data_IF_870354658355
#
_entry.id   IF_870354658355
#
_cell.length_a   1.000
_cell.length_b   1.000
_cell.length_c   1.000
_cell.angle_alpha   90.00
_cell.angle_beta   90.00
_cell.angle_gamma   90.00
#
_symmetry.space_group_name_H-M   'P 1'
#
loop_
_entity.id
_entity.type
_entity.pdbx_description
1 polymer ?
#
# COMPACT_ATOMS: atom_id res chain seq x y z
N UNK A 1 43.38 17.97 17.71
CA UNK A 1 43.64 16.42 17.63
C UNK A 1 41.79 16.52 16.00
N UNK A 2 42.09 15.94 15.12
CA UNK A 2 41.39 15.41 14.23
C UNK A 2 39.98 14.62 14.65
N UNK A 3 38.82 14.71 14.96
CA UNK A 3 37.66 14.33 14.77
C UNK A 3 37.58 13.42 13.57
N UNK A 4 37.80 12.42 13.43
CA UNK A 4 37.58 11.25 12.29
C UNK A 4 36.17 11.41 12.29
N UNK A 5 34.80 12.36 11.31
CA UNK A 5 33.89 11.69 11.05
C UNK A 5 34.12 10.11 10.26
N UNK A 6 33.37 9.26 11.13
CA UNK A 6 33.22 7.54 10.56
C UNK A 6 31.79 7.77 9.52
N UNK A 7 32.11 7.53 8.80
CA UNK A 7 30.68 7.14 7.65
C UNK A 7 29.97 6.21 7.88
N UNK A 8 29.19 6.07 7.88
CA UNK A 8 28.20 5.06 8.23
C UNK A 8 28.55 3.44 6.96
N UNK A 9 29.14 1.91 7.26
CA UNK A 9 28.98 1.23 6.51
C UNK A 9 27.73 0.75 6.19
N UNK A 10 27.46 0.21 4.45
CA UNK A 10 26.33 -0.36 4.03
C UNK A 10 26.07 -1.59 4.91
N UNK A 11 24.93 -1.83 5.49
CA UNK A 11 24.87 -3.14 6.43
C UNK A 11 24.98 -3.30 8.05
N UNK A 12 24.98 -2.23 8.72
CA UNK A 12 24.38 -2.15 10.10
C UNK A 12 23.26 -2.56 10.41
N UNK A 13 22.43 -3.05 11.08
CA UNK A 13 21.26 -3.70 11.06
C UNK A 13 20.84 -2.34 12.76
N UNK A 14 19.54 -1.70 12.73
CA UNK A 14 19.38 -0.48 13.62
C UNK A 14 19.06 -1.66 14.82
N UNK A 15 19.30 -0.67 15.74
CA UNK A 15 19.64 -1.07 17.13
C UNK A 15 18.03 -0.99 17.41
N UNK A 16 17.41 -2.07 18.07
CA UNK A 16 15.91 -2.53 18.70
C UNK A 16 15.71 -1.23 19.54
N UNK A 17 15.14 -0.30 18.94
CA UNK A 17 13.71 0.34 20.08
C UNK A 17 12.26 0.08 19.24
N UNK A 18 11.94 -0.84 19.83
CA UNK A 18 10.41 -0.25 19.43
C UNK A 18 9.92 -1.06 18.27
N UNK A 19 8.68 -1.62 17.78
CA UNK A 19 8.02 -2.52 16.64
C UNK A 19 8.01 -1.27 16.22
N UNK A 20 7.78 -0.50 15.67
CA UNK A 20 7.19 0.54 14.42
C UNK A 20 8.52 1.15 13.66
N UNK A 21 9.47 -0.24 13.58
CA UNK A 21 10.04 0.15 11.59
C UNK A 21 9.51 -0.81 10.95
N UNK A 22 9.84 -0.52 9.34
CA UNK A 22 9.40 -1.15 8.73
C UNK A 22 10.39 -2.61 8.56
N UNK A 23 9.96 -3.96 9.02
CA UNK A 23 11.22 -5.03 8.52
C UNK A 23 11.14 -5.64 7.13
N UNK A 24 12.46 -6.08 7.33
CA UNK A 24 12.71 -6.50 5.80
C UNK A 24 11.95 -8.16 5.82
N UNK A 25 11.67 -8.25 4.75
CA UNK A 25 10.67 -9.14 4.31
C UNK A 25 11.72 -10.12 2.86
N UNK A 26 12.53 -10.90 2.99
CA UNK A 26 13.21 -11.59 1.96
C UNK A 26 12.55 -12.86 1.33
N UNK A 27 12.84 -13.12 0.34
CA UNK A 27 11.98 -14.39 -0.54
C UNK A 27 13.46 -14.27 -1.60
N UNK A 28 13.10 -15.86 -2.28
CA UNK A 28 13.89 -16.50 -3.13
C UNK A 28 12.55 -16.82 -3.85
N UNK A 29 12.63 -16.55 -5.64
CA UNK A 29 11.58 -17.73 -6.30
C UNK A 29 12.33 -18.27 -7.31
N UNK A 30 12.51 -19.10 -7.53
CA UNK A 30 13.53 -20.45 -8.59
C UNK A 30 15.28 -19.54 -7.97
N UNK A 31 15.68 -19.58 -8.75
CA UNK A 31 16.77 -18.74 -8.99
C UNK A 31 17.49 -17.54 -8.14
N UNK A 32 16.04 -16.57 -8.38
CA UNK A 32 16.28 -15.43 -8.27
C UNK A 32 16.13 -14.73 -6.48
N UNK A 33 16.11 -14.12 -5.98
CA UNK A 33 16.36 -13.53 -4.65
C UNK A 33 15.82 -12.18 -4.69
N UNK A 34 14.67 -11.59 -3.48
CA UNK A 34 13.99 -10.28 -3.70
C UNK A 34 14.15 -9.89 -2.46
N UNK A 35 14.13 -8.54 -2.31
CA UNK A 35 13.25 -8.18 -0.77
C UNK A 35 12.76 -6.36 -0.69
N UNK A 36 11.51 -6.84 0.24
CA UNK A 36 11.50 -5.49 0.53
C UNK A 36 11.22 -4.80 1.68
N UNK A 37 11.08 -3.65 2.19
CA UNK A 37 10.57 -3.48 4.12
C UNK A 37 9.29 -2.71 4.06
N UNK A 38 8.42 -3.79 4.67
CA UNK A 38 7.18 -3.71 4.60
C UNK A 38 6.82 -3.64 6.75
N UNK A 39 6.19 -2.79 7.06
CA UNK A 39 5.30 -3.08 8.30
C UNK A 39 4.15 -4.26 8.17
N UNK A 40 4.02 -4.93 9.09
CA UNK A 40 2.87 -5.35 9.81
C UNK A 40 1.54 -5.23 9.97
N UNK A 41 0.75 -5.28 9.02
CA UNK A 41 -0.42 -4.83 9.16
C UNK A 41 -1.44 -5.50 10.40
N UNK A 42 -2.03 -4.80 11.44
CA UNK A 42 -2.40 -5.08 12.71
C UNK A 42 -3.59 -4.62 12.72
N UNK A 43 -4.14 -3.57 12.40
CA UNK A 43 -5.11 -3.07 11.98
C UNK A 43 -6.14 -3.18 11.39
N UNK A 44 -7.53 -2.84 11.55
CA UNK A 44 -8.44 -3.81 10.55
C UNK A 44 -9.31 -2.60 9.64
N UNK A 45 -8.64 -1.05 9.95
CA UNK A 45 -10.01 -0.28 9.49
C UNK A 45 -9.47 -0.50 8.23
N UNK A 46 -10.87 -0.02 7.36
CA UNK A 46 -10.78 0.30 6.14
C UNK A 46 -9.61 1.11 5.16
N UNK A 47 -9.23 2.06 5.50
CA UNK A 47 -8.29 2.92 5.66
C UNK A 47 -7.02 2.11 6.00
N UNK A 48 -5.99 1.34 6.64
CA UNK A 48 -5.30 1.01 6.83
C UNK A 48 -4.85 -0.14 5.68
N UNK A 49 -5.46 -0.94 6.10
CA UNK A 49 -6.16 -2.33 4.68
C UNK A 49 -5.54 -1.71 3.74
N UNK A 50 -6.40 -1.15 2.99
CA UNK A 50 -6.57 -0.41 1.41
C UNK A 50 -5.09 0.24 1.28
N UNK A 51 -4.53 1.22 2.24
CA UNK A 51 -3.40 1.90 2.26
C UNK A 51 -1.99 0.71 2.63
N UNK A 52 -2.16 -0.52 3.17
CA UNK A 52 -1.06 -1.75 3.68
C UNK A 52 -0.98 -2.31 2.09
N UNK A 53 -2.25 -2.96 1.45
CA UNK A 53 -2.31 -3.39 -0.18
C UNK A 53 -1.77 -2.64 -0.96
N UNK A 54 -2.03 -1.49 -1.25
CA UNK A 54 -1.53 -0.48 -2.17
C UNK A 54 0.34 -0.43 -2.22
N UNK A 55 0.55 -0.01 -0.97
CA UNK A 55 1.89 -0.51 -0.78
C UNK A 55 2.27 -1.48 -0.94
N UNK A 56 2.01 -2.70 -0.64
CA UNK A 56 2.90 -3.89 -0.36
C UNK A 56 2.59 -4.21 -2.09
N UNK A 57 1.72 -4.08 -2.82
CA UNK A 57 1.87 -4.26 -4.18
C UNK A 57 2.77 -3.18 -5.04
N UNK A 58 3.31 -2.09 -4.84
CA UNK A 58 4.01 -1.29 -5.43
C UNK A 58 5.19 -1.74 -4.86
N UNK A 59 5.80 -2.24 -3.84
CA UNK A 59 7.15 -2.32 -3.48
C UNK A 59 7.79 -3.68 -3.94
N UNK A 60 6.25 -4.60 -4.48
CA UNK A 60 6.51 -5.90 -4.94
C UNK A 60 6.98 -5.76 -6.01
N UNK A 61 6.12 -4.89 -7.16
CA UNK A 61 6.76 -4.35 -8.16
C UNK A 61 7.55 -3.61 -8.16
N UNK A 62 8.09 -3.20 -7.57
CA UNK A 62 9.37 -2.36 -7.90
C UNK A 62 10.31 -2.94 -7.51
N UNK A 63 10.52 -4.50 -6.42
CA UNK A 63 11.71 -5.21 -6.61
C UNK A 63 11.66 -6.61 -7.32
N UNK A 64 10.30 -6.94 -7.83
CA UNK A 64 10.81 -8.29 -8.69
C UNK A 64 10.93 -7.63 -9.91
N UNK A 65 11.83 -8.05 -10.64
CA UNK A 65 12.76 -7.65 -12.49
C UNK A 65 12.37 -8.52 -12.97
N UNK A 66 11.43 -10.11 -12.98
CA UNK A 66 10.66 -10.46 -13.95
C UNK A 66 9.22 -11.01 -13.66
N UNK A 67 9.01 -10.63 -14.40
CA UNK A 67 7.24 -10.59 -14.54
C UNK A 67 6.63 -11.90 -14.40
N UNK A 68 7.41 -12.84 -14.88
CA UNK A 68 6.93 -14.16 -14.78
C UNK A 68 7.02 -14.56 -12.83
N UNK A 69 7.83 -14.03 -12.63
CA UNK A 69 8.03 -13.76 -10.79
C UNK A 69 7.16 -13.22 -10.21
N UNK A 70 6.35 -12.34 -10.43
CA UNK A 70 5.89 -11.35 -9.76
C UNK A 70 4.25 -11.97 -9.19
N UNK A 71 3.73 -12.44 -9.91
CA UNK A 71 2.09 -13.23 -9.38
C UNK A 71 2.77 -14.09 -8.27
N UNK A 72 3.24 -14.99 -8.34
CA UNK A 72 4.46 -15.63 -7.53
C UNK A 72 4.73 -14.99 -6.04
N UNK A 73 5.56 -13.92 -6.15
CA UNK A 73 6.15 -12.98 -5.40
C UNK A 73 4.69 -12.16 -4.60
N UNK A 74 4.03 -11.99 -4.91
CA UNK A 74 2.50 -11.17 -4.42
C UNK A 74 2.10 -11.73 -3.62
N UNK A 75 1.68 -13.28 -3.97
CA UNK A 75 0.99 -14.32 -3.22
C UNK A 75 1.95 -15.00 -2.09
N UNK A 76 3.27 -14.60 -2.01
CA UNK A 76 4.52 -15.20 -1.18
C UNK A 76 4.67 -14.37 -0.42
N UNK A 77 4.53 -12.87 -0.16
CA UNK A 77 4.61 -12.47 0.39
C UNK A 77 3.79 -11.65 1.04
N UNK A 78 2.85 -10.99 0.51
CA UNK A 78 1.37 -10.27 0.99
C UNK A 78 1.09 -11.37 2.45
N UNK A 79 1.05 -12.54 2.48
CA UNK A 79 0.53 -12.70 4.05
C UNK A 79 1.64 -12.81 5.10
N UNK A 80 2.84 -12.24 4.70
CA UNK A 80 4.21 -12.38 5.53
C UNK A 80 3.81 -10.89 6.43
N UNK A 81 3.01 -10.05 5.55
CA UNK A 81 3.09 -8.69 5.80
C UNK A 81 1.78 -8.49 6.91
N UNK A 82 0.96 -9.61 7.27
CA UNK A 82 -0.24 -9.41 8.01
C UNK A 82 -0.18 -10.48 9.24
N UNK A 83 -0.85 -9.14 10.62
CA UNK A 83 -1.39 -9.90 11.50
C UNK A 83 -2.01 -11.30 11.09
N UNK A 84 -2.26 -12.20 12.38
CA UNK A 84 -2.34 -13.98 12.11
C UNK A 84 -3.90 -13.57 12.23
N UNK A 85 -4.73 -12.51 12.21
CA UNK A 85 -6.49 -12.40 12.24
C UNK A 85 -6.58 -12.45 10.95
N UNK A 86 -5.37 -11.41 10.00
CA UNK A 86 -5.76 -10.44 9.03
C UNK A 86 -5.18 -12.05 7.72
N UNK A 87 -4.17 -12.60 8.46
CA UNK A 87 -3.78 -13.65 7.90
C UNK A 87 -4.87 -14.87 7.59
N UNK A 88 -5.92 -15.12 8.10
CA UNK A 88 -7.17 -15.77 8.38
C UNK A 88 -8.23 -15.53 7.25
N UNK A 89 -8.40 -14.13 7.25
CA UNK A 89 -9.04 -13.33 6.24
C UNK A 89 -8.80 -13.71 5.05
N UNK A 90 -7.67 -13.39 4.92
CA UNK A 90 -6.07 -13.43 3.57
C UNK A 90 -6.18 -14.85 3.04
N UNK A 91 -6.61 -15.83 3.70
CA UNK A 91 -6.74 -17.69 3.18
C UNK A 91 -7.86 -17.61 2.50
N UNK A 92 -9.12 -16.79 3.12
CA UNK A 92 -10.52 -17.02 2.59
C UNK A 92 -10.71 -16.15 1.48
N UNK A 93 -9.88 -14.90 1.50
CA UNK A 93 -10.17 -14.79 -0.23
C UNK A 93 -9.48 -15.13 -1.08
N UNK A 94 -8.35 -15.80 -0.83
CA UNK A 94 -7.75 -16.59 -1.66
C UNK A 94 -8.77 -17.85 -2.29
N UNK A 95 -9.27 -18.34 -1.01
CA UNK A 95 -9.98 -19.62 -1.25
C UNK A 95 -11.20 -19.30 -2.01
N UNK A 96 -11.94 -17.81 -1.97
CA UNK A 96 -12.57 -17.83 -2.73
C UNK A 96 -12.25 -17.69 -4.57
N UNK A 97 -11.04 -17.80 -4.73
CA UNK A 97 -11.19 -17.58 -6.39
C UNK A 97 -11.00 -18.91 -6.66
N UNK A 98 -11.26 -19.95 -5.76
CA UNK A 98 -11.54 -21.38 -6.18
C UNK A 98 -10.01 -22.31 -6.32
N UNK A 99 -10.09 -23.70 -6.30
CA UNK A 99 -9.17 -24.47 -5.84
C UNK A 99 -8.18 -24.29 -6.94
N UNK A 100 -7.97 -23.86 -8.23
CA UNK A 100 -7.12 -23.86 -9.34
C UNK A 100 -6.77 -23.07 -9.62
N UNK A 101 -6.86 -21.81 -8.86
CA UNK A 101 -6.11 -20.11 -9.35
C UNK A 101 -4.61 -20.13 -9.47
N UNK A 102 -4.27 -20.05 -10.80
CA UNK A 102 -2.89 -19.58 -11.17
C UNK A 102 -2.20 -18.54 -10.11
N UNK A 103 -1.07 -18.76 -9.49
CA UNK A 103 -0.45 -17.17 -9.14
C UNK A 103 -0.15 -16.38 -9.93
N UNK A 104 -1.10 -15.59 -10.88
CA UNK A 104 -1.14 -14.54 -11.65
C UNK A 104 -0.97 -12.92 -10.64
N UNK A 105 -0.54 -12.10 -11.49
CA UNK A 105 -0.77 -11.24 -10.64
C UNK A 105 -2.37 -10.52 -11.43
N UNK A 106 -3.49 -10.65 -11.80
CA UNK A 106 -4.64 -10.79 -12.14
C UNK A 106 -5.66 -10.97 -10.74
N UNK A 107 -4.99 -12.61 -11.23
CA UNK A 107 -5.71 -13.47 -9.50
C UNK A 107 -5.49 -13.01 -8.13
N UNK A 108 -3.72 -12.00 -7.94
CA UNK A 108 -3.41 -12.12 -6.85
C UNK A 108 -4.09 -10.27 -6.51
N UNK A 109 -4.57 -9.19 -7.62
CA UNK A 109 -5.43 -8.06 -7.98
C UNK A 109 -7.02 -9.08 -7.37
N UNK A 110 -7.72 -9.60 -7.76
CA UNK A 110 -8.71 -10.50 -7.33
C UNK A 110 -8.77 -10.99 -6.38
N UNK A 111 -8.08 -11.37 -5.43
CA UNK A 111 -7.56 -11.92 -3.93
C UNK A 111 -7.50 -10.32 -2.98
N UNK A 112 -6.95 -9.60 -3.50
CA UNK A 112 -6.52 -8.04 -2.62
C UNK A 112 -8.09 -7.62 -2.86
N UNK A 113 -8.93 -7.59 -4.04
CA UNK A 113 -10.13 -6.83 -3.69
C UNK A 113 -11.05 -7.84 -2.98
N UNK A 114 -11.17 -9.14 -3.13
CA UNK A 114 -11.84 -10.07 -2.06
C UNK A 114 -11.14 -9.50 -0.30
N UNK A 115 -10.42 -9.71 -0.44
CA UNK A 115 -9.38 -8.90 1.10
C UNK A 115 -10.11 -7.76 1.48
N UNK A 116 -9.82 -6.75 0.67
CA UNK A 116 -10.29 -5.56 0.89
C UNK A 116 -12.05 -5.22 1.33
N UNK A 117 -12.42 -6.21 0.38
CA UNK A 117 -14.26 -5.65 0.52
C UNK A 117 -14.29 -6.77 1.76
N UNK A 118 -13.55 -7.45 2.48
CA UNK A 118 -13.97 -8.40 3.92
C UNK A 118 -14.06 -7.03 5.32
N UNK A 119 -13.20 -6.30 4.86
CA UNK A 119 -12.73 -4.71 5.77
C UNK A 119 -13.33 -3.36 5.42
N UNK A 120 -14.05 -2.99 4.30
CA UNK A 120 -14.58 -2.04 3.40
C UNK A 120 -15.24 -2.17 2.88
N UNK A 121 -16.30 -1.28 2.95
CA UNK A 121 -17.74 -1.14 2.26
C UNK A 121 -17.48 -0.29 1.23
N UNK A 122 -18.70 -0.36 0.36
CA UNK A 122 -19.02 0.75 -0.55
C UNK A 122 -19.16 2.01 -0.16
N UNK A 123 -19.42 2.07 1.24
CA UNK A 123 -19.48 3.59 1.56
C UNK A 123 -18.60 4.24 2.42
N UNK A 124 -17.48 2.94 2.67
CA UNK A 124 -16.21 3.66 3.29
C UNK A 124 -15.17 4.06 1.87
N UNK A 125 -15.44 3.47 0.43
CA UNK A 125 -15.00 3.83 -0.88
C UNK A 125 -15.71 4.94 -0.80
N UNK A 126 -17.09 5.70 -1.09
CA UNK A 126 -17.96 6.59 -0.79
C UNK A 126 -17.06 7.86 -0.06
N UNK A 127 -16.73 7.54 1.34
CA UNK A 127 -16.13 8.32 2.02
C UNK A 127 -14.75 8.91 1.72
N UNK A 128 -14.02 7.60 1.08
CA UNK A 128 -12.83 7.59 0.78
C UNK A 128 -12.65 9.36 -0.61
N UNK A 129 -13.82 8.86 -1.43
CA UNK A 129 -13.49 9.77 -2.72
C UNK A 129 -14.40 11.09 -2.02
N UNK A 130 -14.72 11.45 -0.93
CA UNK A 130 -15.47 12.58 -1.07
C UNK A 130 -13.96 13.47 -0.11
N UNK A 131 -13.13 12.47 0.42
CA UNK A 131 -12.41 12.83 1.04
C UNK A 131 -11.27 13.76 0.47
N UNK A 132 -10.73 12.98 -0.68
CA UNK A 132 -10.34 12.96 -2.06
C UNK A 132 -10.78 13.98 -2.85
N UNK A 133 -12.49 14.90 -2.67
CA UNK A 133 -12.80 15.70 -3.59
C UNK A 133 -12.37 17.04 -2.93
N UNK A 134 -12.78 17.03 -1.40
CA UNK A 134 -12.36 17.72 -0.59
C UNK A 134 -11.31 17.84 0.42
N UNK A 135 -9.68 17.35 -0.37
CA UNK A 135 -9.11 17.17 0.79
C UNK A 135 -8.85 18.70 1.56
N UNK A 136 -7.85 18.36 2.97
CA UNK A 136 -7.50 19.72 3.34
C UNK A 136 -5.88 19.03 4.08
N UNK A 137 -5.06 20.09 3.78
CA UNK A 137 -3.69 19.32 4.28
C UNK A 137 -3.78 19.92 5.42
N UNK A 138 -2.79 18.87 6.17
CA UNK A 138 -2.38 19.32 7.27
C UNK A 138 -1.22 19.83 7.60
N UNK A 139 -1.44 21.04 8.88
CA UNK A 139 -0.16 22.25 9.15
C UNK A 139 0.89 21.30 9.01
N UNK A 140 1.27 20.40 9.90
CA UNK A 140 2.59 19.83 10.00
C UNK A 140 2.95 18.44 8.73
N UNK A 141 2.56 18.48 7.86
CA UNK A 141 2.36 17.67 6.47
C UNK A 141 3.04 18.59 5.74
N UNK A 142 4.33 18.47 4.75
CA UNK A 142 5.05 18.54 3.84
C UNK A 142 3.90 18.82 2.88
N UNK A 143 3.97 20.22 1.35
CA UNK A 143 3.31 20.48 -0.01
C UNK A 143 3.19 19.13 -0.71
N UNK A 144 4.43 18.70 -0.85
CA UNK A 144 5.11 17.64 -1.42
C UNK A 144 4.33 16.19 -0.80
N UNK A 145 4.71 16.10 0.07
CA UNK A 145 4.25 15.19 1.14
C UNK A 145 2.52 14.50 1.02
N UNK A 146 1.74 15.62 1.29
CA UNK A 146 0.52 16.18 0.60
C UNK A 146 -0.12 15.46 -0.58
N UNK A 147 0.89 16.23 -1.57
CA UNK A 147 0.43 15.44 -3.01
C UNK A 147 0.46 14.10 -3.30
N UNK A 148 1.65 13.51 -2.76
CA UNK A 148 2.01 11.94 -2.44
C UNK A 148 0.65 11.36 -2.16
N UNK A 149 0.42 11.37 -0.55
CA UNK A 149 -0.53 10.75 0.00
C UNK A 149 -1.81 11.21 -0.79
N UNK A 150 -2.61 12.23 -1.38
CA UNK A 150 -3.79 11.92 -2.57
C UNK A 150 -3.35 11.01 -3.71
N UNK A 151 -2.00 10.56 -4.01
CA UNK A 151 -1.75 10.22 -5.41
C UNK A 151 -2.31 8.53 -4.94
N UNK A 152 -1.59 8.33 -3.78
CA UNK A 152 -1.87 6.77 -2.73
C UNK A 152 -3.32 6.43 -2.86
N UNK A 153 -4.30 7.41 -1.76
CA UNK A 153 -5.49 7.20 -1.83
C UNK A 153 -5.91 7.18 -2.76
N UNK A 154 -6.15 8.01 -4.04
CA UNK A 154 -6.61 7.58 -5.09
C UNK A 154 -6.60 6.64 -6.34
N UNK A 155 -5.09 5.97 -5.73
CA UNK A 155 -4.70 4.29 -6.52
C UNK A 155 -5.69 3.75 -5.98
N UNK A 156 -5.56 3.44 -4.24
CA UNK A 156 -5.87 2.76 -3.21
C UNK A 156 -7.73 2.67 -3.62
N UNK A 157 -8.63 3.73 -3.96
CA UNK A 157 -9.82 3.26 -4.40
C UNK A 157 -10.14 2.41 -5.32
N UNK A 158 -9.39 2.11 -6.35
CA UNK A 158 -9.39 0.85 -7.58
C UNK A 158 -9.15 -0.31 -6.66
N UNK A 159 -9.17 -0.32 -5.22
CA UNK A 159 -8.91 -1.93 -4.89
C UNK A 159 -10.17 -2.05 -3.50
N UNK A 160 -11.25 -1.13 -3.65
CA UNK A 160 -12.55 -0.96 -2.60
C UNK A 160 -13.44 -1.47 -3.79
N UNK A 161 -14.33 -2.09 -3.70
CA UNK A 161 -15.32 -3.08 -4.64
C UNK A 161 -16.29 -1.41 -4.26
N UNK A 162 -16.92 -1.31 -5.35
CA UNK A 162 -17.80 0.07 -5.49
C UNK A 162 -18.02 0.43 -7.01
N UNK A 163 -19.29 0.93 -7.64
CA UNK A 163 -20.21 1.45 -8.24
C UNK A 163 -18.56 2.47 -9.38
N UNK A 164 -19.46 2.53 -10.45
CA UNK A 164 -18.72 3.43 -11.78
C UNK A 164 -18.14 4.90 -10.94
N UNK A 165 -19.29 5.20 -10.64
CA UNK A 165 -19.42 6.54 -9.86
C UNK A 165 -18.67 6.82 -8.66
N UNK A 166 -18.19 6.21 -7.86
CA UNK A 166 -17.09 6.39 -6.73
C UNK A 166 -15.59 5.86 -7.54
N UNK A 167 -15.59 6.18 -8.84
CA UNK A 167 -14.33 6.14 -9.34
C UNK A 167 -13.16 6.79 -8.55
N UNK A 168 -11.80 6.48 -8.69
CA UNK A 168 -10.61 7.42 -8.71
C UNK A 168 -10.88 8.57 -9.62
N UNK A 169 -10.45 9.58 -8.63
CA UNK A 169 -10.46 10.84 -9.18
C UNK A 169 -9.50 10.96 -10.65
N UNK A 170 -9.43 11.52 -12.00
CA UNK A 170 -8.91 12.04 -13.06
C UNK A 170 -7.56 12.85 -12.23
N UNK A 171 -6.39 12.71 -13.19
CA UNK A 171 -5.29 14.03 -12.79
C UNK A 171 -5.45 15.28 -12.50
N UNK A 172 -6.61 16.03 -13.60
CA UNK A 172 -6.50 16.70 -13.70
C UNK A 172 -7.86 17.39 -12.40
N UNK A 173 -8.73 16.93 -12.15
CA UNK A 173 -9.55 16.78 -10.66
C UNK A 173 -8.60 16.40 -9.76
N UNK A 174 -7.77 15.59 -9.24
CA UNK A 174 -6.76 15.91 -8.10
C UNK A 174 -5.75 16.48 -8.07
N UNK A 175 -5.27 16.86 -9.20
CA UNK A 175 -4.74 18.30 -9.33
C UNK A 175 -5.26 19.62 -8.70
N UNK A 176 -6.79 19.47 -9.01
CA UNK A 176 -7.52 20.58 -8.49
C UNK A 176 -7.86 20.30 -7.29
N UNK A 177 -8.07 19.27 -6.83
CA UNK A 177 -8.18 18.71 -5.01
C UNK A 177 -7.37 19.47 -4.62
N UNK A 178 -5.71 18.97 -5.07
CA UNK A 178 -5.01 19.66 -4.39
C UNK A 178 -5.04 20.80 -4.14
N UNK A 179 -4.97 21.59 -5.16
CA UNK A 179 -4.91 23.21 -4.96
C UNK A 179 -5.88 23.44 -4.23
N UNK A 180 -7.39 23.02 -4.53
CA UNK A 180 -8.09 23.55 -3.27
C UNK A 180 -8.04 23.28 -1.78
N UNK A 181 -7.50 22.37 -1.40
CA UNK A 181 -6.93 21.83 -0.33
C UNK A 181 -5.40 22.81 0.04
N UNK A 182 -5.67 23.25 -0.25
CA UNK A 182 -4.06 24.31 -0.33
C UNK A 182 -4.51 25.29 1.19
N UNK A 183 -3.89 25.80 1.76
CA UNK A 183 -3.88 27.31 2.26
C UNK A 183 -3.75 28.33 1.97
N UNK A 184 -4.68 29.44 1.60
CA UNK A 184 -4.79 30.31 1.10
C UNK A 184 -3.86 31.26 0.52
N UNK A 185 -2.41 31.06 1.48
CA UNK A 185 -1.18 31.34 1.12
C UNK A 185 -0.22 30.94 -0.11
N UNK A 186 -0.63 29.73 -0.39
CA UNK A 186 -0.16 28.56 -1.54
C UNK A 186 -1.19 28.64 -2.84
N UNK A 187 -2.28 29.41 -2.62
CA UNK A 187 -3.56 29.83 -3.75
C UNK A 187 -2.82 30.45 -4.59
N UNK A 188 -2.48 32.01 -4.13
CA UNK A 188 -2.13 33.38 -4.48
C UNK A 188 -1.43 32.88 -5.56
#
# INVERSE_FOLDING_TARGET
>A
MKKTSTVPSPGKKPERKDNDLPSQRKWTHQNSSYEIYAYTLRGASAQEVVTHCAEIKQQVHQAVSNDNHLGPSCFKIFPRTLAVSLSAVWKRAVEDLGTNHAQTVANFDEAIKNFVGAHASTQDRHALVQQLVHPTKPRDLGVQAFYYRLLELNDAISLIPGAAHDAPLSDDQLKQAFYDGMSAIWQE
#
